data_IF_673905873697
#
_entry.id   IF_673905873697
#
_cell.length_a   1.000
_cell.length_b   1.000
_cell.length_c   1.000
_cell.angle_alpha   90.00
_cell.angle_beta   90.00
_cell.angle_gamma   90.00
#
_symmetry.space_group_name_H-M   'P 1'
#
loop_
_entity.id
_entity.type
_entity.pdbx_description
1 polymer ?
#
# COMPACT_ATOMS: atom_id res chain seq x y z
N UNK A 1 12.66 2.48 -23.04
CA UNK A 1 11.94 1.96 -22.18
C UNK A 1 11.79 3.18 -21.13
N UNK A 2 10.76 3.60 -21.05
CA UNK A 2 11.21 4.52 -19.59
C UNK A 2 11.09 3.89 -18.30
N UNK A 3 12.49 4.78 -17.75
CA UNK A 3 13.05 4.15 -16.19
C UNK A 3 11.57 3.46 -15.31
N UNK A 4 11.55 2.70 -14.46
CA UNK A 4 10.60 2.29 -13.54
C UNK A 4 10.78 3.49 -12.39
N UNK A 5 9.59 4.42 -12.43
CA UNK A 5 9.51 4.93 -11.22
C UNK A 5 9.38 4.40 -9.50
N UNK A 6 10.22 4.99 -8.94
CA UNK A 6 10.25 3.96 -7.31
C UNK A 6 9.68 4.87 -6.54
N UNK A 7 8.93 4.70 -5.70
CA UNK A 7 8.70 5.30 -4.38
C UNK A 7 8.94 4.47 -3.62
N UNK A 8 9.13 5.15 -2.41
CA UNK A 8 9.06 4.61 -0.78
C UNK A 8 8.18 5.80 0.55
N UNK A 9 7.95 4.61 0.97
CA UNK A 9 6.81 5.40 1.88
C UNK A 9 7.19 5.37 3.39
N UNK A 10 7.21 6.11 4.38
CA UNK A 10 7.87 5.38 5.52
C UNK A 10 6.20 5.43 6.31
N UNK A 11 6.42 4.26 7.06
CA UNK A 11 4.86 4.28 8.22
C UNK A 11 5.31 3.44 9.24
N UNK A 12 5.08 4.68 9.78
CA UNK A 12 4.74 3.98 11.51
C UNK A 12 3.72 3.02 11.53
N UNK A 13 3.92 1.91 12.40
CA UNK A 13 3.30 1.21 12.46
C UNK A 13 2.07 1.33 13.91
N UNK A 14 0.84 1.48 13.76
CA UNK A 14 0.32 1.67 15.09
C UNK A 14 -0.12 0.95 15.59
N UNK A 15 -0.79 0.51 16.73
CA UNK A 15 -0.92 -0.16 17.88
C UNK A 15 -2.14 -0.89 16.66
N UNK A 16 -3.33 -0.31 16.76
CA UNK A 16 -4.54 0.01 15.92
C UNK A 16 -4.68 -1.85 14.71
N UNK A 17 -2.91 -1.39 14.17
CA UNK A 17 -2.74 -2.73 12.87
C UNK A 17 -2.18 -3.56 13.56
N UNK A 18 -2.13 -4.06 15.14
CA UNK A 18 -1.18 -4.88 15.18
C UNK A 18 -2.42 -6.40 15.94
N UNK A 19 -2.07 -6.96 16.34
CA UNK A 19 -2.77 -8.29 16.94
C UNK A 19 -2.54 -9.01 18.25
N UNK A 20 -2.86 -9.92 18.91
CA UNK A 20 -2.33 -10.47 19.90
C UNK A 20 -0.72 -11.08 20.03
N UNK A 21 -0.45 -11.72 18.63
CA UNK A 21 0.90 -11.89 18.00
C UNK A 21 1.68 -10.68 18.17
N UNK A 22 1.17 -9.38 18.55
CA UNK A 22 2.20 -8.19 19.19
C UNK A 22 2.75 -8.05 17.54
N UNK A 23 2.37 -8.67 16.36
CA UNK A 23 3.04 -7.86 14.90
C UNK A 23 1.61 -7.89 14.43
N UNK A 24 1.89 -6.85 13.13
CA UNK A 24 1.25 -6.60 11.94
C UNK A 24 0.22 -7.70 11.58
N UNK A 25 -1.14 -7.75 11.98
CA UNK A 25 -2.14 -8.23 10.96
C UNK A 25 -1.96 -8.63 10.18
N UNK A 26 -1.71 -9.50 9.14
CA UNK A 26 -1.05 -10.14 7.75
C UNK A 26 -2.39 -9.86 6.70
N UNK A 27 -4.09 -8.98 7.08
CA UNK A 27 -4.74 -8.47 6.23
C UNK A 27 -3.78 -6.81 5.90
N UNK A 28 -3.38 -6.15 6.90
CA UNK A 28 -2.94 -5.02 7.08
C UNK A 28 -2.16 -4.18 6.07
N UNK A 29 -1.33 -5.17 5.98
CA UNK A 29 -0.22 -5.35 4.31
C UNK A 29 -0.94 -4.70 3.21
N UNK A 30 -2.11 -5.39 3.09
CA UNK A 30 -2.91 -4.78 1.51
C UNK A 30 -3.15 -3.47 1.83
N UNK A 31 -3.59 -2.83 2.43
CA UNK A 31 -3.47 -1.24 2.89
C UNK A 31 -2.65 -0.53 2.53
N UNK A 32 -1.05 -0.69 3.36
CA UNK A 32 -0.14 -0.35 3.19
C UNK A 32 0.39 -0.56 1.95
N UNK A 33 0.22 -1.25 1.19
CA UNK A 33 0.02 -1.32 -0.58
C UNK A 33 -0.41 -0.60 -1.28
N UNK A 34 -1.64 -0.45 -1.01
CA UNK A 34 -2.68 0.56 -1.66
C UNK A 34 -1.69 2.02 -1.56
N UNK A 35 -1.78 2.34 -0.17
CA UNK A 35 -1.11 3.65 0.42
C UNK A 35 0.46 3.61 -0.48
N UNK A 36 1.23 2.85 -0.78
CA UNK A 36 2.26 3.15 -2.18
C UNK A 36 2.06 3.39 -3.46
N UNK A 37 0.53 2.43 -3.63
CA UNK A 37 0.24 2.39 -4.88
C UNK A 37 -0.43 4.03 -5.11
N UNK A 38 -0.92 4.24 -4.21
CA UNK A 38 -1.91 6.13 -4.47
C UNK A 38 -0.44 7.03 -4.53
N UNK A 39 0.80 6.51 -4.05
CA UNK A 39 2.05 7.68 -3.57
C UNK A 39 3.03 7.14 -5.29
N UNK A 40 2.70 6.25 -5.77
CA UNK A 40 3.64 6.10 -7.13
C UNK A 40 2.67 6.55 -8.26
N UNK A 41 1.34 6.34 -8.20
CA UNK A 41 0.34 7.31 -9.36
C UNK A 41 0.71 8.67 -9.10
N UNK A 42 0.50 9.40 -7.98
CA UNK A 42 1.15 10.68 -7.76
C UNK A 42 2.71 11.26 -8.50
N UNK A 43 3.38 10.19 -8.39
CA UNK A 43 4.83 10.22 -8.84
C UNK A 43 4.77 10.20 -10.06
N UNK A 44 4.09 9.47 -10.92
CA UNK A 44 3.49 9.22 -12.10
C UNK A 44 2.66 10.49 -12.79
N UNK A 45 2.57 11.68 -11.72
CA UNK A 45 1.71 12.61 -12.23
C UNK A 45 0.01 12.31 -12.52
N UNK A 46 -0.60 11.43 -11.89
CA UNK A 46 -1.86 11.42 -11.77
C UNK A 46 -2.25 11.37 -10.35
N UNK A 47 -3.30 11.24 -9.64
CA UNK A 47 -3.80 10.98 -8.28
C UNK A 47 -4.67 10.24 -8.44
N UNK A 48 -5.45 9.01 -7.90
CA UNK A 48 -6.23 8.20 -7.50
C UNK A 48 -7.90 8.91 -7.77
N UNK A 49 -7.87 10.22 -7.47
CA UNK A 49 -9.05 10.96 -7.19
C UNK A 49 -9.05 11.64 -8.96
N UNK A 50 -8.25 12.13 -9.74
CA UNK A 50 -8.20 12.22 -10.74
C UNK A 50 -8.67 11.21 -11.61
N UNK A 51 -7.86 10.30 -11.18
CA UNK A 51 -8.42 8.40 -12.03
C UNK A 51 -9.80 8.39 -12.60
N UNK A 52 -10.14 8.34 -10.84
CA UNK A 52 -12.12 8.17 -10.73
C UNK A 52 -12.66 9.26 -11.14
N UNK A 53 -12.24 10.66 -11.40
CA UNK A 53 -12.88 12.04 -11.99
C UNK A 53 -12.74 11.73 -13.12
N UNK A 54 -11.85 11.07 -14.13
CA UNK A 54 -12.05 10.14 -15.58
C UNK A 54 -12.92 9.63 -15.64
N UNK A 55 -13.63 8.76 -14.99
CA UNK A 55 -14.42 7.59 -15.35
C UNK A 55 -14.30 6.10 -15.03
N UNK A 56 -12.91 6.36 -14.69
CA UNK A 56 -11.88 4.87 -14.18
C UNK A 56 -12.32 4.41 -13.02
N UNK A 57 -11.94 3.04 -12.97
CA UNK A 57 -11.77 2.32 -11.57
C UNK A 57 -10.64 1.01 -11.73
N UNK A 58 -10.03 1.31 -10.47
CA UNK A 58 -8.89 0.12 -9.77
C UNK A 58 -9.62 -0.91 -9.47
N UNK A 59 -10.37 -1.96 -9.05
CA UNK A 59 -10.29 -2.89 -8.76
C UNK A 59 -9.06 -3.96 -8.60
N UNK A 60 -8.81 -4.24 -6.91
CA UNK A 60 -7.98 -5.43 -6.74
C UNK A 60 -8.48 -6.78 -7.44
N UNK A 61 -8.42 -7.44 -8.24
CA UNK A 61 -8.88 -8.58 -8.86
C UNK A 61 -8.09 -10.16 -8.30
N UNK A 62 -6.74 -10.09 -7.57
CA UNK A 62 -6.04 -10.75 -6.90
C UNK A 62 -4.95 -10.37 -6.25
N UNK A 63 -4.72 -10.61 -4.95
CA UNK A 63 -3.55 -10.08 -4.32
C UNK A 63 -2.62 -11.55 -3.24
N UNK A 64 -1.43 -11.74 -3.94
CA UNK A 64 -0.75 -12.98 -3.21
C UNK A 64 0.27 -12.29 -2.74
N UNK A 65 0.61 -12.79 -1.20
CA UNK A 65 1.55 -12.12 -0.41
C UNK A 65 2.58 -12.75 0.77
N UNK A 66 3.71 -12.85 0.44
CA UNK A 66 4.72 -13.95 1.04
C UNK A 66 4.75 -12.84 2.45
N UNK A 67 4.77 -13.40 3.82
CA UNK A 67 5.20 -12.52 5.08
C UNK A 67 6.39 -13.60 5.13
N UNK A 68 7.68 -12.61 5.31
CA UNK A 68 8.88 -12.74 5.30
C UNK A 68 9.72 -12.42 7.02
N UNK A 69 9.06 -11.23 7.15
CA UNK A 69 9.51 -10.66 8.75
C UNK A 69 8.75 -10.00 9.29
N UNK A 70 8.04 -10.08 10.23
CA UNK A 70 7.04 -9.10 10.80
C UNK A 70 7.10 -7.89 11.06
N UNK A 71 6.59 -7.10 10.87
CA UNK A 71 6.33 -5.41 11.47
C UNK A 71 5.81 -5.30 12.75
N UNK A 72 6.74 -4.69 13.85
CA UNK A 72 5.66 -4.54 15.12
C UNK A 72 5.65 -2.96 15.71
N UNK A 73 4.06 -2.90 16.50
CA UNK A 73 4.15 -1.74 17.04
C UNK A 73 5.56 -1.37 17.86
N UNK A 74 5.91 0.12 18.17
CA UNK A 74 6.79 0.59 18.30
C UNK A 74 7.90 -0.02 19.09
#
# INVERSE_FOLDING_TARGET
MKEAQKVTISYRVPYADTDQMRVVYYANYLAYFERARNELMRACGLTYREFEAMGFALPVSEAVLHHHNPATYD
#
